data_IF_325609232429
#
_entry.id   IF_325609232429
#
_cell.length_a   1.000
_cell.length_b   1.000
_cell.length_c   1.000
_cell.angle_alpha   90.00
_cell.angle_beta   90.00
_cell.angle_gamma   90.00
#
_symmetry.space_group_name_H-M   'P 1'
#
loop_
_entity.id
_entity.type
_entity.pdbx_description
1 polymer ?
#
# COMPACT_ATOMS: atom_id res chain seq x y z
N UNK A 1 13.91 2.55 -13.85
CA UNK A 1 14.42 3.35 -12.96
C UNK A 1 13.03 3.77 -11.99
N UNK A 2 11.87 2.92 -12.03
CA UNK A 2 10.73 3.20 -11.31
C UNK A 2 10.57 2.70 -9.89
N UNK A 3 11.13 1.41 -9.86
CA UNK A 3 10.18 0.53 -9.22
C UNK A 3 11.11 0.48 -7.89
N UNK A 4 11.84 0.60 -7.27
CA UNK A 4 13.00 1.27 -6.48
C UNK A 4 11.88 2.36 -5.46
N UNK A 5 11.56 3.13 -6.20
CA UNK A 5 10.95 4.86 -5.58
C UNK A 5 9.64 4.23 -5.00
N UNK A 6 8.99 3.61 -5.46
CA UNK A 6 7.31 3.17 -4.80
C UNK A 6 7.18 2.57 -3.80
N UNK A 7 8.79 1.24 -3.58
CA UNK A 7 8.89 0.57 -1.94
C UNK A 7 9.44 1.64 -0.97
N UNK A 8 10.07 2.70 -1.38
CA UNK A 8 10.82 3.46 -0.58
C UNK A 8 9.62 4.53 0.38
N UNK A 9 8.75 4.81 -0.91
CA UNK A 9 7.52 5.75 -0.34
C UNK A 9 6.66 4.80 0.50
N UNK A 10 6.10 3.63 0.34
CA UNK A 10 5.39 2.83 0.99
C UNK A 10 5.92 3.00 2.62
N UNK A 11 7.32 2.60 2.45
CA UNK A 11 8.01 2.25 3.92
C UNK A 11 7.78 3.68 4.31
N UNK A 12 8.43 4.89 4.10
CA UNK A 12 7.88 6.30 4.51
C UNK A 12 6.47 6.43 4.54
N UNK A 13 5.42 5.96 4.35
CA UNK A 13 3.89 5.82 4.53
C UNK A 13 4.04 5.28 5.83
N UNK A 14 4.28 3.96 5.98
CA UNK A 14 4.49 2.98 7.25
C UNK A 14 5.11 3.46 8.43
N UNK A 15 6.41 4.43 8.17
CA UNK A 15 7.07 4.82 9.20
C UNK A 15 6.13 6.15 9.69
N UNK A 16 5.44 7.14 9.12
CA UNK A 16 4.81 8.27 9.45
C UNK A 16 2.85 7.76 10.21
N UNK A 17 2.71 6.60 9.73
CA UNK A 17 1.19 5.91 10.39
C UNK A 17 1.59 5.29 11.55
N UNK A 18 2.92 5.14 11.72
CA UNK A 18 3.16 3.91 12.81
C UNK A 18 2.56 2.36 12.72
N UNK A 19 2.23 2.11 11.40
CA UNK A 19 1.95 1.27 10.52
C UNK A 19 3.16 -0.23 10.44
N UNK A 20 3.46 -1.04 11.29
CA UNK A 20 3.86 -2.40 10.79
C UNK A 20 3.51 -3.22 9.71
N UNK A 21 4.50 -3.93 9.29
CA UNK A 21 4.63 -4.93 8.40
C UNK A 21 3.02 -5.52 8.21
N UNK A 22 3.01 -6.20 9.45
CA UNK A 22 1.88 -6.82 9.67
C UNK A 22 0.34 -5.71 9.78
N UNK A 23 0.81 -5.06 10.26
CA UNK A 23 -0.28 -4.05 10.80
C UNK A 23 -0.84 -3.13 9.17
N UNK A 24 -0.10 -3.35 8.41
CA UNK A 24 -0.55 -2.75 7.04
C UNK A 24 -1.23 -4.27 6.25
N UNK A 25 -0.57 -5.29 6.24
CA UNK A 25 -1.38 -6.91 5.76
C UNK A 25 -2.74 -6.96 6.16
N UNK A 26 -2.94 -6.89 7.84
CA UNK A 26 -4.07 -7.28 8.18
C UNK A 26 -5.18 -6.04 7.71
N UNK A 27 -4.85 -4.55 7.69
CA UNK A 27 -5.64 -3.39 6.91
C UNK A 27 -6.67 -3.79 5.35
N UNK A 28 -5.47 -4.66 4.95
CA UNK A 28 -5.48 -4.78 3.27
C UNK A 28 -6.54 -6.12 2.90
N UNK A 29 -6.58 -7.03 4.08
CA UNK A 29 -7.01 -8.10 3.93
C UNK A 29 -6.33 -9.22 3.68
N UNK A 30 -4.80 -9.04 4.12
CA UNK A 30 -3.94 -10.11 3.32
C UNK A 30 -3.35 -10.66 4.50
N UNK A 31 -2.89 -11.94 3.91
CA UNK A 31 -1.67 -12.60 5.22
C UNK A 31 -0.65 -11.95 5.62
N UNK A 32 -0.45 -12.04 7.02
CA UNK A 32 0.47 -11.58 7.68
C UNK A 32 1.71 -10.78 6.65
N UNK A 33 2.23 -12.08 5.82
CA UNK A 33 3.14 -11.71 5.38
C UNK A 33 3.37 -11.04 4.30
N UNK A 34 2.19 -10.83 3.60
CA UNK A 34 2.00 -10.05 2.33
C UNK A 34 3.06 -8.83 2.10
N UNK A 35 2.83 -7.75 3.01
CA UNK A 35 3.71 -6.99 2.88
C UNK A 35 5.09 -6.71 3.46
N UNK A 36 5.35 -7.73 3.91
CA UNK A 36 7.03 -8.19 3.91
C UNK A 36 7.68 -8.48 2.44
N UNK A 37 6.42 -9.19 2.06
CA UNK A 37 6.80 -10.21 0.83
C UNK A 37 7.18 -9.27 -0.13
N UNK A 38 5.91 -8.02 -0.46
CA UNK A 38 5.89 -7.14 -1.31
C UNK A 38 6.96 -6.17 -1.11
N UNK A 39 7.33 -5.55 0.24
CA UNK A 39 8.72 -4.51 0.49
C UNK A 39 9.72 -5.04 0.13
N UNK A 40 10.05 -6.70 0.53
CA UNK A 40 11.35 -7.09 0.32
C UNK A 40 11.65 -7.69 -1.20
N UNK A 41 10.44 -7.68 -2.11
CA UNK A 41 11.12 -8.29 -3.23
C UNK A 41 10.98 -7.41 -4.16
N UNK A 42 11.83 -7.67 -5.44
CA UNK A 42 11.69 -6.37 -6.30
C UNK A 42 11.13 -6.31 -7.30
N UNK A 43 9.37 -6.94 -7.08
CA UNK A 43 8.37 -7.29 -7.82
C UNK A 43 7.86 -5.99 -7.79
N UNK A 44 6.91 -5.69 -9.02
CA UNK A 44 6.83 -4.61 -9.76
C UNK A 44 5.01 -4.38 -8.50
N UNK A 45 5.18 -3.55 -7.71
CA UNK A 45 4.08 -3.51 -7.22
C UNK A 45 2.42 -2.64 -7.72
N UNK A 46 1.60 -3.28 -7.89
CA UNK A 46 0.82 -2.35 -9.47
C UNK A 46 0.25 -1.14 -8.63
N UNK A 47 -0.14 0.28 -9.36
CA UNK A 47 -0.26 1.42 -9.05
C UNK A 47 -2.17 0.97 -8.06
N UNK A 48 -2.67 -0.07 -8.43
CA UNK A 48 -3.80 -0.04 -7.52
C UNK A 48 -3.15 -0.26 -6.39
N UNK A 49 -2.78 -1.50 -5.82
CA UNK A 49 -2.27 -2.06 -4.76
C UNK A 49 -1.35 -0.90 -3.84
N UNK A 50 -0.30 -0.12 -4.74
CA UNK A 50 -0.14 0.94 -3.87
C UNK A 50 -0.83 2.12 -3.38
N UNK A 51 -1.88 2.32 -3.93
CA UNK A 51 -2.97 3.26 -3.88
C UNK A 51 -3.50 2.55 -2.70
N UNK A 52 -4.00 1.63 -2.52
CA UNK A 52 -4.88 0.56 -1.64
C UNK A 52 -3.90 0.74 -0.06
N UNK A 53 -3.23 0.60 -0.19
CA UNK A 53 -1.99 0.63 0.92
C UNK A 53 -1.66 1.74 1.25
N UNK A 54 -1.64 2.46 0.74
CA UNK A 54 -1.48 4.33 1.01
C UNK A 54 -2.95 4.78 1.60
N UNK A 55 -4.08 4.76 1.24
CA UNK A 55 -5.10 5.27 1.29
C UNK A 55 -5.84 4.23 3.48
N UNK A 56 -5.42 2.75 2.95
CA UNK A 56 -5.43 2.04 4.51
C UNK A 56 -4.58 2.73 5.62
N UNK A 57 -3.43 3.37 5.37
CA UNK A 57 -2.78 3.74 6.05
C UNK A 57 -3.10 5.12 6.34
N UNK A 58 -4.17 5.99 5.62
CA UNK A 58 -5.01 7.35 6.19
C UNK A 58 -3.81 8.43 4.99
N UNK A 59 -3.21 7.82 3.65
CA UNK A 59 -2.74 9.03 2.80
C UNK A 59 -3.72 8.78 1.84
N UNK A 60 -3.37 10.06 0.96
CA UNK A 60 -4.17 10.21 -0.17
C UNK A 60 -3.19 10.12 -1.45
N UNK A 61 -3.35 9.63 -2.67
CA UNK A 61 -2.18 9.00 -3.55
C UNK A 61 -2.66 10.54 -4.38
N UNK A 62 -1.45 10.91 -5.15
CA UNK A 62 -1.64 11.75 -5.92
C UNK A 62 -0.98 11.33 -7.25
N UNK A 63 -1.80 10.74 -8.21
CA UNK A 63 -0.87 10.26 -9.46
C UNK A 63 -0.93 11.11 -10.72
N UNK A 64 0.25 11.70 -10.83
CA UNK A 64 0.67 13.01 -11.57
C UNK A 64 0.96 12.53 -12.93
N UNK A 65 -0.80 12.03 -13.71
CA UNK A 65 -0.84 12.04 -15.04
C UNK A 65 -1.50 12.27 -16.02
N UNK A 66 -0.48 12.89 -17.21
CA UNK A 66 -1.38 14.06 -17.90
C UNK A 66 -2.68 14.80 -17.67
N UNK A 67 -2.17 15.51 -16.48
CA UNK A 67 -3.20 16.43 -16.27
C UNK A 67 -4.75 16.25 -15.52
N UNK A 68 -4.49 14.81 -15.10
CA UNK A 68 -6.04 14.97 -14.83
C UNK A 68 -5.94 14.32 -12.83
N UNK A 69 -6.26 15.18 -11.75
CA UNK A 69 -5.91 14.53 -10.47
C UNK A 69 -6.89 13.63 -10.31
N UNK A 70 -6.54 12.41 -9.96
CA UNK A 70 -7.94 11.23 -8.76
C UNK A 70 -7.49 11.80 -7.98
N UNK A 71 -8.60 11.71 -7.03
CA UNK A 71 -8.94 11.76 -5.75
C UNK A 71 -9.47 10.66 -4.95
N UNK A 72 -8.63 9.52 -4.47
CA UNK A 72 -8.57 8.23 -3.88
C UNK A 72 -9.24 8.11 -2.87
N UNK A 73 -10.58 7.73 -2.77
CA UNK A 73 -11.51 7.98 -1.45
C UNK A 73 -11.10 6.88 -0.54
N UNK A 74 -11.52 6.64 0.93
CA UNK A 74 -11.37 6.03 1.77
C UNK A 74 -11.64 3.90 1.03
N UNK A 75 -10.58 3.35 1.44
CA UNK A 75 -10.98 2.30 0.82
C UNK A 75 -11.97 1.68 1.87
N UNK A 76 -12.82 0.76 1.39
CA UNK A 76 -13.80 -0.25 2.22
C UNK A 76 -13.19 -1.25 2.91
N UNK A 77 -13.04 -1.03 4.29
CA UNK A 77 -12.42 -2.35 5.19
C UNK A 77 -12.77 -3.55 4.27
N UNK A 78 -11.70 -4.10 3.61
CA UNK A 78 -11.71 -5.39 2.66
C UNK A 78 -11.40 -6.54 4.23
N UNK A 79 -12.15 -7.33 4.52
CA UNK A 79 -12.09 -8.02 5.59
C UNK A 79 -11.43 -9.17 4.97
N UNK A 80 -10.41 -9.66 4.71
CA UNK A 80 -9.35 -10.67 4.41
C UNK A 80 -9.57 -12.01 5.26
N UNK A 81 -10.49 -12.89 4.70
CA UNK A 81 -10.27 -14.04 5.84
C UNK A 81 -8.03 -14.69 5.56
N UNK A 82 -7.68 -14.51 6.63
CA UNK A 82 -6.59 -15.35 6.68
C UNK A 82 -6.66 -17.16 6.91
N UNK A 83 -6.98 -17.83 6.17
CA UNK A 83 -6.76 -19.42 6.65
C UNK A 83 -5.53 -19.86 6.86
N UNK A 84 -5.62 -19.89 8.34
CA UNK A 84 -4.36 -20.69 8.46
C UNK A 84 -4.19 -21.58 10.14
#
# INVERSE_FOLDING_TARGET
MGKTRILNVVREMMAKSHTSQRGLSEKIGKCDSYAGVVLSSETAISAASFVEMATQMGFRVYVEGHGTRFDVGEPARAGGVCDG
#
